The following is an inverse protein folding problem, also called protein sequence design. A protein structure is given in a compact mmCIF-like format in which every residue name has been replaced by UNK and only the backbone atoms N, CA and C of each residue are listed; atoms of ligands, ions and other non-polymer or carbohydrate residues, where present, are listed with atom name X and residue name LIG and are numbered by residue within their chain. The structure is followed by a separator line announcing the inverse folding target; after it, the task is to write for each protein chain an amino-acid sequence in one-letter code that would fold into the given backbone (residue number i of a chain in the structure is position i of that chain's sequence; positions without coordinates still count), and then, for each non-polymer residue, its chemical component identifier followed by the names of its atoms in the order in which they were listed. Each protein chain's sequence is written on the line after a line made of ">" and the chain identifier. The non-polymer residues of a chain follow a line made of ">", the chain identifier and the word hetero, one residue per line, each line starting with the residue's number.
data_IF_949900961244
#
_entry.id   IF_949900961244
#
_cell.length_a   1.000
_cell.length_b   1.000
_cell.length_c   1.000
_cell.angle_alpha   90.00
_cell.angle_beta   90.00
_cell.angle_gamma   90.00
#
_symmetry.space_group_name_H-M   'P 1'
#
loop_
_entity.id
_entity.type
_entity.pdbx_description
1 polymer ?
#
# COMPACT_ATOMS: atom_id res chain seq x y z
N UNK A 1 -14.88 22.88 -7.67
CA UNK A 1 -15.29 21.80 -8.23
C UNK A 1 -13.72 21.44 -9.12
N UNK A 2 -13.47 20.33 -9.37
CA UNK A 2 -12.41 19.47 -9.73
C UNK A 2 -12.22 20.36 -11.37
N UNK A 3 -10.78 20.88 -11.33
CA UNK A 3 -10.55 21.65 -12.66
C UNK A 3 -10.35 20.96 -13.88
N UNK A 4 -10.28 20.96 -15.35
CA UNK A 4 -9.85 20.00 -16.29
C UNK A 4 -8.26 19.72 -16.31
N UNK A 5 -7.56 20.29 -15.57
CA UNK A 5 -6.27 20.23 -15.73
C UNK A 5 -6.28 18.90 -14.78
N UNK A 6 -6.88 18.74 -13.96
CA UNK A 6 -6.74 17.86 -12.73
C UNK A 6 -7.26 16.37 -13.83
N UNK A 7 -8.65 16.51 -14.57
CA UNK A 7 -9.46 15.70 -15.03
C UNK A 7 -8.42 15.27 -15.84
N UNK A 8 -7.91 15.88 -16.67
CA UNK A 8 -6.80 15.54 -17.92
C UNK A 8 -5.45 14.62 -17.37
N UNK A 9 -5.07 15.23 -15.93
CA UNK A 9 -3.48 14.46 -15.59
C UNK A 9 -3.88 13.28 -14.79
N UNK A 10 -5.33 13.17 -14.43
CA UNK A 10 -5.95 11.76 -14.08
C UNK A 10 -6.17 10.66 -14.96
N UNK A 11 -6.66 11.05 -16.35
CA UNK A 11 -7.20 10.34 -17.47
C UNK A 11 -5.56 9.64 -18.25
N UNK A 12 -4.45 10.65 -18.19
CA UNK A 12 -3.34 10.71 -18.89
C UNK A 12 -2.52 9.93 -17.41
N UNK A 13 -2.67 9.22 -16.38
CA UNK A 13 -2.22 8.41 -15.69
C UNK A 13 -1.07 9.20 -14.70
N UNK A 14 -1.35 10.63 -14.47
CA UNK A 14 -0.07 11.25 -14.67
C UNK A 14 -0.36 12.39 -13.19
N UNK A 15 -1.14 12.73 -12.63
CA UNK A 15 -2.12 13.35 -11.53
C UNK A 15 -1.13 12.50 -10.56
N UNK A 16 -0.02 13.22 -9.77
CA UNK A 16 0.80 12.84 -8.77
C UNK A 16 0.90 13.28 -7.55
N UNK A 17 -0.34 14.14 -7.70
CA UNK A 17 -1.39 14.96 -6.13
C UNK A 17 -2.18 14.29 -5.88
N UNK A 18 -2.66 13.16 -6.71
CA UNK A 18 -4.30 12.38 -6.92
C UNK A 18 -5.06 12.78 -5.32
N UNK A 19 -4.37 12.49 -4.11
CA UNK A 19 -4.77 12.72 -3.07
C UNK A 19 -5.80 14.21 -2.69
N UNK A 20 -4.90 14.89 -3.11
CA UNK A 20 -5.59 16.26 -2.91
C UNK A 20 -6.68 16.36 -4.05
N UNK A 21 -7.06 15.79 -4.88
CA UNK A 21 -8.07 16.25 -6.02
C UNK A 21 -9.33 15.39 -6.11
N UNK A 22 -9.02 14.07 -6.06
CA UNK A 22 -10.82 13.34 -5.65
C UNK A 22 -10.50 12.77 -4.61
N UNK A 23 -11.62 11.94 -4.38
CA UNK A 23 -12.01 11.48 -2.75
C UNK A 23 -13.10 13.23 -2.21
N UNK A 24 -13.14 13.20 -0.51
CA UNK A 24 -13.79 13.85 -0.15
C UNK A 24 -13.12 14.97 0.09
N UNK A 25 -13.15 16.17 -0.54
CA UNK A 25 -12.14 17.10 -0.21
C UNK A 25 -12.85 18.59 0.92
N UNK A 26 -12.40 18.48 1.68
CA UNK A 26 -13.18 20.02 2.50
C UNK A 26 -12.60 21.28 1.22
N UNK A 27 -13.57 22.10 0.93
CA UNK A 27 -13.67 23.07 0.32
C UNK A 27 -14.60 24.62 0.91
N UNK A 28 -14.18 25.56 0.49
CA UNK A 28 -15.22 26.65 0.20
C UNK A 28 -15.24 27.08 -0.74
N UNK A 29 -16.78 27.25 -0.87
CA UNK A 29 -17.11 27.35 -2.59
C UNK A 29 -17.86 28.60 -2.22
N UNK A 30 -17.83 29.70 -3.08
CA UNK A 30 -18.74 31.05 -2.88
C UNK A 30 -18.94 31.41 -1.38
N UNK A 31 -17.96 31.55 -0.62
CA UNK A 31 -17.76 31.71 0.88
C UNK A 31 -18.53 30.45 1.59
N UNK A 32 -19.06 29.38 1.00
CA UNK A 32 -19.59 28.51 2.10
C UNK A 32 -18.50 27.39 2.13
N UNK A 33 -18.42 27.20 3.43
CA UNK A 33 -17.79 25.73 3.92
C UNK A 33 -18.54 24.44 3.44
N UNK A 34 -17.88 23.69 2.93
CA UNK A 34 -18.75 22.23 3.15
C UNK A 34 -17.01 20.58 2.13
N UNK A 35 -17.73 20.01 1.55
CA UNK A 35 -17.37 19.27 1.06
C UNK A 35 -17.49 18.67 -0.44
N UNK A 36 -16.30 18.97 -1.36
CA UNK A 36 -16.80 18.18 -2.28
C UNK A 36 -15.93 16.76 -2.48
N UNK A 37 -16.90 15.84 -3.32
CA UNK A 37 -16.46 14.34 -2.81
C UNK A 37 -16.57 14.55 -4.59
N UNK A 38 -15.59 13.37 -5.23
CA UNK A 38 -15.28 12.95 -6.54
C UNK A 38 -14.76 11.80 -6.72
N UNK A 39 -15.66 10.96 -7.35
CA UNK A 39 -15.27 9.58 -7.85
C UNK A 39 -15.29 9.26 -9.28
N UNK A 40 -14.50 7.88 -9.56
CA UNK A 40 -14.18 7.29 -11.08
C UNK A 40 -14.84 6.15 -11.00
N UNK A 41 -16.11 6.40 -12.06
CA UNK A 41 -17.24 5.31 -12.09
C UNK A 41 -17.50 5.63 -13.63
N UNK A 42 -16.95 5.18 -14.43
CA UNK A 42 -17.24 5.62 -15.65
C UNK A 42 -18.02 4.79 -16.41
N UNK A 43 -18.32 3.29 -16.20
CA UNK A 43 -19.34 2.67 -16.35
C UNK A 43 -20.68 2.65 -15.83
N UNK A 44 -20.90 3.76 -14.46
CA UNK A 44 -21.91 4.01 -13.84
C UNK A 44 -23.07 4.55 -14.38
N UNK A 45 -24.20 4.21 -14.39
CA UNK A 45 -25.32 4.95 -14.68
C UNK A 45 -26.07 6.71 -13.78
N UNK A 46 -25.36 6.12 -12.76
CA UNK A 46 -25.52 6.91 -11.84
C UNK A 46 -24.57 6.95 -10.21
N UNK A 47 -24.04 8.12 -9.50
CA UNK A 47 -23.54 7.71 -8.73
C UNK A 47 -24.15 8.64 -7.70
N UNK A 48 -24.64 8.56 -6.37
CA UNK A 48 -24.75 9.54 -5.08
C UNK A 48 -23.75 9.26 -4.09
N UNK A 49 -23.96 10.33 -3.34
CA UNK A 49 -22.87 9.73 -1.86
C UNK A 49 -24.22 9.71 -1.28
N UNK A 50 -24.07 9.01 -0.04
CA UNK A 50 -24.88 8.70 0.96
C UNK A 50 -23.74 8.78 2.75
N UNK A 51 -24.51 9.09 3.39
CA UNK A 51 -24.21 9.20 4.34
C UNK A 51 -25.06 9.53 6.23
N UNK A 52 -24.89 9.94 6.96
CA UNK A 52 -25.75 10.48 8.06
C UNK A 52 -26.38 11.50 7.74
N UNK A 53 -25.70 12.38 6.59
CA UNK A 53 -26.32 14.02 6.72
C UNK A 53 -27.10 13.72 5.29
N UNK A 54 -27.32 12.68 5.13
CA UNK A 54 -28.55 12.27 4.03
C UNK A 54 -29.73 11.35 4.18
N UNK A 55 -29.41 10.79 5.67
CA UNK A 55 -29.99 9.51 6.23
C UNK A 55 -29.91 8.40 4.89
N UNK A 56 -28.48 8.09 4.48
CA UNK A 56 -28.05 7.38 3.47
C UNK A 56 -28.61 7.21 2.36
N UNK A 57 -29.93 7.86 2.02
CA UNK A 57 -30.48 8.40 0.71
C UNK A 57 -30.21 8.36 -0.33
N UNK A 58 -30.01 7.90 -1.41
CA UNK A 58 -29.00 7.86 -2.44
C UNK A 58 -29.88 9.12 -3.33
N UNK A 59 -31.02 9.23 -3.19
CA UNK A 59 -31.80 10.14 -3.91
C UNK A 59 -31.67 11.93 -3.89
N UNK A 60 -31.05 12.13 -2.75
CA UNK A 60 -30.52 13.53 -2.09
C UNK A 60 -29.48 14.14 -2.37
N UNK A 61 -28.29 13.25 -3.25
CA UNK A 61 -27.32 13.64 -3.17
C UNK A 61 -26.89 12.79 -4.74
N UNK A 62 -27.63 12.90 -5.65
CA UNK A 62 -26.71 12.50 -6.85
C UNK A 62 -25.63 13.78 -7.50
N UNK A 63 -24.80 12.89 -7.90
CA UNK A 63 -23.25 13.72 -8.34
C UNK A 63 -23.58 13.92 -10.10
N UNK A 64 -22.78 14.28 -10.41
CA UNK A 64 -22.92 14.74 -12.01
C UNK A 64 -21.42 14.47 -12.40
N UNK A 65 -21.52 13.75 -13.57
CA UNK A 65 -20.06 13.03 -14.19
C UNK A 65 -19.48 14.35 -15.10
N UNK A 66 -18.18 14.26 -15.39
CA UNK A 66 -17.46 15.22 -15.67
C UNK A 66 -17.22 14.20 -16.84
N UNK A 67 -17.29 14.71 -18.16
CA UNK A 67 -17.20 13.79 -19.34
C UNK A 67 -15.35 14.28 -19.68
N UNK A 68 -15.29 13.81 -20.48
CA UNK A 68 -14.62 12.26 -20.71
C UNK A 68 -14.47 11.15 -19.78
N UNK A 69 -13.75 12.27 -19.12
CA UNK A 69 -12.97 11.35 -17.57
C UNK A 69 -13.94 10.45 -16.92
N UNK A 70 -15.39 10.50 -16.89
CA UNK A 70 -16.22 9.29 -15.95
C UNK A 70 -15.73 9.59 -14.64
N UNK A 71 -15.28 10.80 -13.88
CA UNK A 71 -15.22 10.95 -12.78
C UNK A 71 -16.88 11.92 -12.56
N UNK A 72 -17.26 11.58 -11.04
CA UNK A 72 -18.40 11.88 -10.85
C UNK A 72 -17.75 13.07 -9.52
N UNK A 73 -19.17 14.26 -9.56
CA UNK A 73 -18.52 15.00 -8.71
C UNK A 73 -19.59 15.89 -7.75
N UNK A 74 -19.61 15.82 -6.55
CA UNK A 74 -20.84 17.20 -5.84
C UNK A 74 -20.24 17.86 -4.88
N UNK A 75 -20.66 19.06 -4.68
CA UNK A 75 -19.82 19.97 -3.55
C UNK A 75 -21.47 19.86 -2.94
N UNK A 76 -21.12 19.49 -1.24
CA UNK A 76 -22.37 19.86 -0.02
C UNK A 76 -21.92 20.72 0.62
N UNK A 77 -22.60 21.62 0.54
CA UNK A 77 -22.07 22.58 1.92
C UNK A 77 -22.85 21.92 3.10
N UNK A 78 -21.63 22.44 3.98
CA UNK A 78 -21.58 22.19 5.67
C UNK A 78 -21.50 21.02 5.82
N UNK A 79 -21.20 20.40 5.04
CA UNK A 79 -20.51 19.07 5.67
C UNK A 79 -19.23 19.14 6.26
N UNK A 80 -18.86 18.48 7.53
CA UNK A 80 -17.51 18.61 8.28
C UNK A 80 -17.01 17.14 8.13
N UNK A 81 -14.90 17.13 8.56
CA UNK A 81 -14.29 16.59 8.42
C UNK A 81 -15.20 15.60 10.02
N UNK A 82 -15.07 14.54 9.52
CA UNK A 82 -15.26 13.19 10.57
C UNK A 82 -17.10 12.71 10.25
N UNK A 83 -17.47 13.51 9.07
CA UNK A 83 -18.91 12.48 8.31
C UNK A 83 -18.30 11.41 7.68
N UNK A 84 -19.36 10.33 8.05
CA UNK A 84 -19.38 8.91 7.48
C UNK A 84 -19.75 9.30 6.04
N UNK A 85 -18.91 8.53 5.09
CA UNK A 85 -20.22 8.11 4.13
C UNK A 85 -19.56 7.23 2.60
N UNK A 86 -20.16 6.99 2.06
CA UNK A 86 -20.22 6.09 0.69
C UNK A 86 -20.74 6.43 -0.27
N UNK A 87 -20.76 5.88 -1.44
CA UNK A 87 -21.14 5.41 -2.95
C UNK A 87 -22.15 5.15 -2.99
N UNK A 88 -23.45 5.21 -3.71
CA UNK A 88 -24.52 4.31 -3.79
C UNK A 88 -24.28 4.90 -5.56
N UNK A 89 -23.89 3.24 -6.22
CA UNK A 89 -23.52 3.25 -7.78
C UNK A 89 -24.80 2.45 -8.22
N UNK A 90 -25.25 2.90 -9.75
CA UNK A 90 -26.08 2.60 -10.07
C UNK A 90 -25.46 1.76 -11.54
N UNK A 91 -25.01 0.81 -11.52
CA UNK A 91 -24.69 0.10 -12.68
C UNK A 91 -25.66 0.05 -13.56
N UNK A 92 -24.76 -0.98 -14.44
CA UNK A 92 -25.57 -1.17 -16.14
C UNK A 92 -26.96 -1.92 -15.81
N UNK A 93 -26.63 -3.18 -14.55
CA UNK A 93 -27.67 -4.04 -14.44
C UNK A 93 -27.92 -3.96 -12.99
N UNK A 94 -28.26 -2.66 -12.32
CA UNK A 94 -29.22 -2.55 -11.61
C UNK A 94 -28.27 -1.43 -10.03
N UNK A 95 -28.43 -1.56 -8.89
CA UNK A 95 -27.84 -0.73 -7.90
C UNK A 95 -26.99 -1.51 -7.24
N UNK A 96 -26.02 -1.37 -7.46
CA UNK A 96 -25.13 -2.29 -6.51
C UNK A 96 -24.59 -2.11 -4.93
N UNK A 97 -23.94 -3.36 -4.35
CA UNK A 97 -23.53 -2.90 -2.76
C UNK A 97 -22.71 -1.69 -2.58
N UNK A 98 -22.91 -0.73 -1.41
CA UNK A 98 -22.59 0.50 -1.44
C UNK A 98 -21.04 0.36 -1.12
N UNK A 99 -20.44 1.38 -2.03
CA UNK A 99 -18.85 1.40 -2.00
C UNK A 99 -18.69 2.50 -1.12
N UNK A 100 -17.38 1.97 -0.28
CA UNK A 100 -16.20 2.90 0.13
C UNK A 100 -15.46 3.29 -0.75
N UNK A 101 -15.19 4.80 -0.63
CA UNK A 101 -14.11 5.68 -1.01
C UNK A 101 -12.74 5.26 -1.41
N UNK A 102 -12.51 5.05 -2.81
CA UNK A 102 -10.98 4.41 -3.32
C UNK A 102 -9.88 5.35 -2.96
N UNK A 103 -10.28 6.60 -3.03
CA UNK A 103 -9.36 7.58 -2.46
C UNK A 103 -9.97 8.04 -0.99
N UNK A 104 -10.47 7.67 -0.28
CA UNK A 104 -10.29 7.86 1.26
C UNK A 104 -9.30 8.58 1.83
N UNK A 105 -8.82 9.11 2.77
CA UNK A 105 -7.65 9.57 3.70
C UNK A 105 -7.59 9.44 4.80
N UNK A 106 -9.49 8.99 5.74
CA UNK A 106 -9.52 8.20 6.78
C UNK A 106 -10.78 7.43 6.37
N UNK A 107 -10.43 6.34 7.78
CA UNK A 107 -11.95 5.67 7.47
C UNK A 107 -12.77 5.65 8.96
N UNK A 108 -13.63 4.49 8.76
CA UNK A 108 -14.25 4.14 10.00
C UNK A 108 -13.52 2.99 10.68
N UNK A 109 -13.60 2.43 11.88
CA UNK A 109 -12.60 1.12 12.58
C UNK A 109 -13.49 0.21 11.87
N UNK A 110 -12.70 -0.99 11.75
CA UNK A 110 -13.60 -2.20 11.02
C UNK A 110 -14.45 -2.48 12.69
N UNK A 111 -15.69 -3.48 12.33
CA UNK A 111 -15.80 -4.20 11.21
C UNK A 111 -16.79 -2.63 10.29
N UNK A 112 -17.21 -1.76 10.62
CA UNK A 112 -17.48 -0.63 9.77
C UNK A 112 -17.04 -0.21 8.70
N UNK A 113 -17.35 -0.52 7.59
CA UNK A 113 -16.82 -0.07 6.06
C UNK A 113 -16.63 1.31 5.53
N UNK A 114 -16.94 2.08 6.29
CA UNK A 114 -17.44 3.70 5.27
C UNK A 114 -16.17 4.49 5.41
N UNK A 115 -15.98 5.36 4.61
CA UNK A 115 -15.42 6.57 4.67
C UNK A 115 -15.62 7.19 5.00
N UNK A 116 -14.53 7.86 6.34
CA UNK A 116 -14.25 9.36 6.60
C UNK A 116 -14.06 10.84 5.84
N UNK A 117 -14.77 11.85 6.13
CA UNK A 117 -14.09 12.80 5.61
C UNK A 117 -12.97 13.48 6.21
N UNK A 118 -11.82 13.62 5.68
CA UNK A 118 -10.63 14.03 6.52
C UNK A 118 -10.60 15.60 6.38
N UNK A 119 -9.90 15.40 7.86
CA UNK A 119 -10.03 17.23 7.68
C UNK A 119 -8.41 17.14 6.46
N UNK A 120 -7.97 18.30 5.92
CA UNK A 120 -6.64 18.35 5.68
C UNK A 120 -5.75 18.32 6.90
N UNK A 121 -4.57 17.09 6.46
CA UNK A 121 -3.16 16.69 6.89
C UNK A 121 -2.79 17.70 7.45
N UNK A 122 -2.97 18.49 8.69
CA UNK A 122 -2.19 19.52 9.03
C UNK A 122 -1.38 19.05 10.19
N UNK A 123 0.41 18.70 10.00
CA UNK A 123 1.13 18.48 10.73
C UNK A 123 2.00 18.86 10.96
N UNK A 124 2.44 19.32 12.24
CA UNK A 124 3.79 20.56 12.05
C UNK A 124 5.10 19.70 12.27
N UNK A 125 5.45 19.07 11.36
CA UNK A 125 6.89 18.24 11.08
C UNK A 125 7.59 18.99 11.59
N UNK A 126 8.77 18.29 12.64
CA UNK A 126 9.80 18.48 13.41
C UNK A 126 11.10 17.59 12.95
N UNK A 127 11.10 17.15 11.43
CA UNK A 127 12.23 16.15 11.04
C UNK A 127 12.32 16.46 10.03
N UNK A 128 12.97 17.89 10.10
CA UNK A 128 13.75 18.66 8.94
C UNK A 128 15.21 18.18 8.49
N UNK A 129 15.98 17.48 9.54
CA UNK A 129 17.33 17.21 9.50
C UNK A 129 16.92 16.18 9.31
N UNK A 130 16.31 15.45 9.50
CA UNK A 130 16.15 14.06 8.87
C UNK A 130 16.07 13.96 7.70
N UNK A 131 15.01 14.43 6.95
CA UNK A 131 14.52 14.51 5.63
C UNK A 131 15.40 15.07 4.79
N UNK A 132 16.00 16.38 4.93
CA UNK A 132 17.55 16.85 4.24
C UNK A 132 18.75 15.94 4.50
N UNK A 133 18.67 15.07 5.58
CA UNK A 133 20.15 13.85 5.32
C UNK A 133 19.55 12.84 4.78
N UNK A 134 18.70 11.86 4.80
CA UNK A 134 17.45 11.03 4.35
C UNK A 134 18.81 10.60 2.97
N UNK A 135 18.67 11.18 2.11
CA UNK A 135 19.49 10.80 0.86
C UNK A 135 20.99 10.41 1.28
N UNK A 136 21.55 11.03 2.19
CA UNK A 136 23.25 10.59 2.57
C UNK A 136 22.94 9.48 3.76
N UNK A 137 22.12 8.70 4.08
CA UNK A 137 21.96 8.02 5.31
C UNK A 137 21.26 7.00 4.58
N UNK A 138 20.82 7.00 3.60
CA UNK A 138 20.54 5.21 2.32
C UNK A 138 21.52 5.74 1.12
N UNK A 139 22.58 6.16 1.74
CA UNK A 139 23.65 5.81 0.37
C UNK A 139 24.02 4.41 0.96
N UNK A 140 24.24 3.68 -0.43
CA UNK A 140 24.75 2.40 -0.57
C UNK A 140 26.04 1.93 0.37
N UNK A 141 27.05 2.70 0.62
CA UNK A 141 27.70 2.74 1.59
C UNK A 141 27.60 2.62 2.87
N UNK A 142 26.26 3.34 3.37
CA UNK A 142 26.11 3.14 4.74
C UNK A 142 25.40 1.96 4.76
N UNK A 143 25.46 1.20 6.29
CA UNK A 143 24.87 0.00 7.40
C UNK A 143 23.34 0.66 7.19
N UNK A 144 22.41 -0.54 6.88
CA UNK A 144 21.24 -0.53 6.84
C UNK A 144 20.61 -1.78 7.66
N UNK A 145 19.98 -1.67 8.62
CA UNK A 145 19.35 -2.74 9.51
C UNK A 145 17.71 -2.44 10.25
N UNK A 146 17.04 -3.01 9.28
CA UNK A 146 15.58 -3.32 9.46
C UNK A 146 15.18 -4.09 10.17
N UNK A 147 13.96 -3.33 11.21
CA UNK A 147 12.95 -4.14 12.28
C UNK A 147 11.52 -4.09 11.77
N UNK A 148 11.38 -5.41 11.14
CA UNK A 148 9.76 -5.53 10.73
C UNK A 148 9.12 -5.74 11.82
N UNK A 149 8.24 -5.28 11.77
CA UNK A 149 6.91 -5.71 12.84
C UNK A 149 5.40 -5.56 11.90
N UNK A 150 4.56 -5.95 12.93
CA UNK A 150 3.07 -5.85 12.68
C UNK A 150 2.42 -4.65 13.90
N UNK A 151 2.13 -3.66 13.65
CA UNK A 151 1.51 -2.65 14.60
C UNK A 151 0.45 -3.00 15.49
N UNK A 152 -0.04 -4.02 14.68
CA UNK A 152 -1.50 -4.56 15.63
C UNK A 152 -1.25 -6.04 16.11
N UNK A 153 -0.22 -6.41 16.27
CA UNK A 153 0.38 -7.75 17.79
C UNK A 153 1.99 -7.43 18.04
N UNK A 154 2.40 -6.47 18.06
CA UNK A 154 3.74 -6.16 18.54
C UNK A 154 3.59 -6.26 20.02
N UNK A 155 3.03 -5.55 20.51
CA UNK A 155 2.45 -5.06 21.98
C UNK A 155 0.89 -5.08 21.96
N UNK A 156 0.62 -5.23 23.56
CA UNK A 156 -0.88 -4.86 23.20
C UNK A 156 -0.65 -3.66 25.03
N UNK A 157 -1.92 -3.27 24.82
CA UNK A 157 -2.42 -2.48 26.03
C UNK A 157 -3.41 -3.37 26.52
N UNK A 158 -2.90 -3.58 27.90
CA UNK A 158 -3.75 -4.59 28.73
C UNK A 158 -4.59 -3.87 29.52
N UNK A 159 -5.73 -3.81 29.27
CA UNK A 159 -6.36 -2.84 30.20
C UNK A 159 -6.92 -3.69 31.60
N UNK A 160 -7.73 -2.79 32.44
CA UNK A 160 -7.72 -3.11 33.99
C UNK A 160 -10.02 -4.41 33.66
N UNK A 161 -9.93 -4.17 34.84
CA UNK A 161 -10.98 -5.05 34.93
C UNK A 161 -12.65 -4.39 33.85
N UNK A 162 -12.30 -2.80 33.76
CA UNK A 162 -13.28 -2.14 32.77
C UNK A 162 -12.88 -1.61 31.34
N UNK A 163 -11.71 -1.93 30.97
CA UNK A 163 -11.02 -1.65 29.40
C UNK A 163 -10.72 -2.68 28.82
N UNK A 164 -11.28 -2.77 27.68
CA UNK A 164 -10.45 -4.12 26.97
C UNK A 164 -9.27 -3.69 26.65
N UNK A 165 -8.34 -5.38 26.32
CA UNK A 165 -7.20 -5.73 25.61
C UNK A 165 -7.09 -4.86 24.38
N UNK A 166 -6.32 -4.17 23.73
CA UNK A 166 -6.06 -3.59 22.84
C UNK A 166 -4.79 -3.40 22.07
N UNK A 167 -4.26 -3.44 20.61
CA UNK A 167 -3.27 -2.82 20.38
C UNK A 167 -2.84 -1.81 20.95
N UNK A 168 -1.26 -1.46 20.80
CA UNK A 168 -1.29 0.18 21.06
C UNK A 168 -1.80 1.08 19.87
N UNK A 169 -2.03 2.40 20.21
CA UNK A 169 -1.94 3.17 19.15
C UNK A 169 -0.96 4.17 19.09
N UNK A 170 -0.87 4.91 17.35
CA UNK A 170 0.25 5.02 17.38
C UNK A 170 1.13 6.10 18.06
N UNK A 171 0.70 6.78 19.36
CA UNK A 171 1.66 7.38 20.44
C UNK A 171 2.02 6.55 21.21
N UNK A 172 1.24 5.39 21.42
CA UNK A 172 1.74 4.27 22.78
C UNK A 172 2.96 3.35 22.33
N UNK A 173 2.73 3.43 20.76
CA UNK A 173 3.49 2.29 19.92
C UNK A 173 5.14 3.45 19.99
N UNK A 174 4.95 4.39 19.29
CA UNK A 174 6.09 5.52 19.79
C UNK A 174 7.18 5.19 20.74
N UNK A 175 6.52 5.32 21.93
CA UNK A 175 6.82 5.31 23.34
C UNK A 175 7.52 4.09 23.85
N UNK A 176 7.05 2.96 22.99
CA UNK A 176 7.58 1.59 23.46
C UNK A 176 8.57 1.20 22.42
N UNK A 177 8.38 1.81 21.02
CA UNK A 177 8.70 0.70 20.37
C UNK A 177 10.39 1.36 19.90
N UNK A 178 10.05 2.91 19.63
CA UNK A 178 11.36 4.01 19.33
C UNK A 178 12.74 3.66 20.45
N UNK A 179 12.83 3.73 21.91
CA UNK A 179 13.83 2.60 22.57
C UNK A 179 13.91 1.80 22.52
N UNK A 180 13.51 0.87 22.35
CA UNK A 180 13.88 -0.53 22.00
C UNK A 180 14.37 -1.07 20.74
N UNK A 181 13.87 0.19 19.76
CA UNK A 181 14.72 -0.25 18.60
C UNK A 181 16.12 0.36 18.61
N UNK A 182 16.74 1.91 18.99
CA UNK A 182 17.82 2.49 19.91
C UNK A 182 18.73 1.53 20.41
N UNK A 183 17.75 0.89 21.42
CA UNK A 183 18.72 -0.05 22.47
C UNK A 183 19.17 -1.54 21.44
N UNK A 184 19.04 -2.17 20.75
CA UNK A 184 18.82 -3.14 19.28
C UNK A 184 20.06 -2.66 18.25
N UNK A 185 20.37 -1.43 18.23
CA UNK A 185 20.72 -0.63 17.41
C UNK A 185 20.26 -0.93 15.52
N UNK A 186 18.71 -0.87 15.39
CA UNK A 186 18.24 -1.23 14.17
C UNK A 186 18.57 0.39 13.70
N UNK A 187 18.22 0.77 12.47
CA UNK A 187 18.13 1.85 11.52
C UNK A 187 17.13 2.05 10.88
N UNK A 188 16.05 1.46 11.39
CA UNK A 188 14.83 1.66 10.66
C UNK A 188 13.99 0.94 10.71
N UNK A 189 12.87 0.89 10.97
CA UNK A 189 11.66 0.01 11.40
C UNK A 189 10.77 -0.23 9.97
N UNK A 190 10.17 -1.51 9.65
CA UNK A 190 9.23 -1.88 8.69
C UNK A 190 8.17 -2.43 8.96
N UNK A 191 7.18 -1.30 8.69
CA UNK A 191 5.75 -1.86 9.53
C UNK A 191 4.92 -2.48 7.74
N UNK A 192 4.50 -3.69 8.42
CA UNK A 192 3.56 -5.13 7.84
C UNK A 192 2.26 -3.71 7.10
N UNK A 193 1.77 -3.65 6.12
CA UNK A 193 0.44 -3.12 5.64
C UNK A 193 0.12 -2.38 7.07
N UNK A 194 -0.13 -1.08 7.27
CA UNK A 194 -0.58 -0.33 7.83
C UNK A 194 -2.17 0.65 7.24
N UNK A 195 -2.14 0.49 5.78
CA UNK A 195 -3.55 0.79 5.01
C UNK A 195 -4.85 0.10 5.77
N UNK A 196 -5.72 0.89 5.82
CA UNK A 196 -6.95 0.94 6.27
C UNK A 196 -7.15 -0.67 5.26
N UNK A 197 -7.99 -1.77 5.80
CA UNK A 197 -8.57 -3.14 5.60
C UNK A 197 -9.53 -3.99 6.33
N UNK A 198 -10.29 -4.95 5.75
CA UNK A 198 -11.24 -5.08 6.04
C UNK A 198 -10.94 -6.11 7.36
N UNK A 199 -10.25 -7.27 7.27
CA UNK A 199 -9.84 -8.21 8.09
C UNK A 199 -8.39 -8.22 8.58
N UNK A 200 -8.52 -8.40 10.05
CA UNK A 200 -6.87 -8.30 10.64
C UNK A 200 -5.76 -9.77 10.33
N UNK A 201 -6.52 -10.17 10.43
CA UNK A 201 -6.38 -11.94 10.01
C UNK A 201 -5.68 -12.07 8.97
N UNK A 202 -5.44 -11.09 7.72
CA UNK A 202 -4.75 -10.41 6.95
C UNK A 202 -3.55 -9.61 7.21
N UNK A 203 -3.21 -9.38 8.41
CA UNK A 203 -2.14 -8.41 8.36
C UNK A 203 -1.99 -7.15 7.76
N UNK A 204 -2.93 -6.81 7.28
CA UNK A 204 -3.11 -5.70 6.10
C UNK A 204 -2.88 -6.12 4.72
N UNK A 205 -2.45 -7.43 4.30
CA UNK A 205 -1.80 -7.89 3.03
C UNK A 205 -3.28 -7.71 1.95
N UNK A 206 -4.55 -7.89 2.56
CA UNK A 206 -5.86 -7.55 1.99
C UNK A 206 -6.32 -6.11 2.06
N UNK A 207 -5.75 -5.22 1.71
CA UNK A 207 -6.68 -4.04 2.07
C UNK A 207 -6.60 -3.59 1.09
N UNK A 208 -7.83 -2.32 1.16
CA UNK A 208 -8.82 -2.02 0.42
C UNK A 208 -8.48 -0.14 0.38
N UNK A 209 -7.77 0.39 0.87
CA UNK A 209 -7.80 2.31 1.17
C UNK A 209 -6.18 2.45 0.71
N UNK A 210 -5.93 2.60 -0.21
CA UNK A 210 -4.50 2.86 -0.66
C UNK A 210 -3.68 3.91 -0.10
N UNK A 211 -4.96 5.20 0.43
CA UNK A 211 -4.87 6.15 0.85
C UNK A 211 -4.66 6.47 2.45
N UNK A 212 -5.66 5.25 3.00
CA UNK A 212 -5.62 6.10 4.74
C UNK A 212 -5.06 4.84 4.92
N UNK A 213 -4.39 5.78 6.46
CA UNK A 213 -3.89 4.77 7.72
C UNK A 213 -5.06 4.00 8.27
N UNK A 214 -4.81 2.95 9.14
CA UNK A 214 -6.10 2.22 9.43
C UNK A 214 -6.12 2.39 10.83
N UNK A 215 -7.43 3.23 10.85
CA UNK A 215 -8.18 3.79 12.38
C UNK A 215 -8.03 2.71 13.24
N UNK A 216 -7.83 1.71 13.54
CA UNK A 216 -7.07 1.30 14.59
C UNK A 216 -6.60 1.60 15.45
N UNK A 217 -5.30 2.40 14.82
CA UNK A 217 -4.43 2.36 15.90
C UNK A 217 -4.41 4.02 16.47
N UNK A 218 -5.20 4.82 15.63
CA UNK A 218 -5.35 6.35 15.53
C UNK A 218 -5.83 6.84 14.40
N UNK A 219 -5.81 8.56 14.28
CA UNK A 219 -6.48 8.97 13.18
C UNK A 219 -4.82 9.41 12.10
N UNK A 220 -5.09 9.85 11.26
CA UNK A 220 -4.10 10.05 10.33
C UNK A 220 -2.72 10.97 10.56
N UNK A 221 -3.50 12.03 11.90
CA UNK A 221 -2.37 12.99 12.37
C UNK A 221 -1.63 12.02 13.26
N UNK A 222 -2.14 11.38 14.13
CA UNK A 222 -1.31 10.43 15.29
C UNK A 222 -0.01 9.35 14.42
N UNK A 223 -0.40 9.24 13.07
CA UNK A 223 0.29 8.49 12.31
C UNK A 223 1.71 9.03 11.75
N UNK A 224 1.09 10.82 11.23
CA UNK A 224 1.98 11.83 11.01
C UNK A 224 3.31 11.80 12.62
N UNK A 225 2.83 11.84 13.86
CA UNK A 225 3.80 12.16 15.05
C UNK A 225 4.02 11.02 15.11
N UNK A 226 4.09 9.67 14.80
CA UNK A 226 4.42 8.79 14.84
C UNK A 226 5.82 8.27 14.03
N UNK A 227 5.55 9.00 12.61
CA UNK A 227 6.70 8.78 11.79
C UNK A 227 7.90 9.98 12.31
N UNK A 228 7.24 11.09 12.93
CA UNK A 228 7.89 12.16 13.43
C UNK A 228 8.92 11.76 14.26
N UNK A 229 8.35 10.94 15.37
CA UNK A 229 9.08 10.87 16.17
C UNK A 229 10.27 9.70 15.81
N UNK A 230 10.15 8.92 14.94
CA UNK A 230 10.90 7.82 14.79
C UNK A 230 12.52 8.94 14.32
N UNK A 231 11.68 10.01 13.05
CA UNK A 231 13.14 10.73 12.57
C UNK A 231 13.68 11.24 13.82
N UNK A 232 13.24 12.16 14.65
CA UNK A 232 13.61 12.79 15.69
C UNK A 232 14.81 11.65 16.23
N UNK A 233 14.51 10.20 16.29
CA UNK A 233 15.23 9.77 17.10
C UNK A 233 16.25 8.99 15.93
N UNK A 234 16.31 9.60 14.69
CA UNK A 234 17.25 8.94 14.25
C UNK A 234 16.88 7.33 13.54
N UNK A 235 15.68 7.76 13.73
CA UNK A 235 14.89 5.84 12.73
C UNK A 235 14.43 6.43 11.75
N UNK A 236 14.59 5.29 10.41
CA UNK A 236 13.90 5.88 9.46
C UNK A 236 12.66 4.93 9.42
N UNK A 237 11.57 4.74 8.79
CA UNK A 237 10.18 4.44 8.83
C UNK A 237 9.85 3.69 7.23
N UNK A 238 9.69 2.42 7.25
CA UNK A 238 9.80 1.93 5.76
C UNK A 238 8.15 1.08 5.85
N UNK A 239 7.10 1.43 5.12
CA UNK A 239 5.63 0.84 4.55
C UNK A 239 6.16 -0.51 3.54
N UNK A 240 5.49 -1.68 4.24
CA UNK A 240 5.09 -2.35 3.37
C UNK A 240 3.92 -2.54 2.21
N UNK A 241 4.16 -2.63 0.99
CA UNK A 241 2.64 -1.78 0.24
C UNK A 241 2.58 -2.43 -1.24
N UNK A 242 0.97 -2.54 -0.83
CA UNK A 242 0.93 -3.83 -1.79
C UNK A 242 -0.16 -3.35 -2.84
N UNK A 243 0.52 -2.94 -4.15
CA UNK A 243 0.38 -2.67 -5.43
C UNK A 243 0.09 -3.78 -6.08
N UNK A 244 -0.08 -5.17 -5.42
CA UNK A 244 -0.28 -6.40 -6.66
C UNK A 244 -1.91 -6.46 -6.80
N UNK A 245 -2.52 -6.80 -6.04
CA UNK A 245 -3.46 -7.18 -5.12
C UNK A 245 -5.08 -6.27 -4.85
N UNK A 246 -6.18 -6.66 -4.03
CA UNK A 246 -6.87 -6.57 -3.25
C UNK A 246 -7.95 -7.46 -3.07
N UNK A 247 -8.43 -7.32 -1.73
CA UNK A 247 -9.65 -8.66 -1.33
C UNK A 247 -10.57 -8.27 -1.99
N UNK A 248 -11.63 -9.05 -2.51
CA UNK A 248 -13.09 -8.98 -2.84
C UNK A 248 -14.52 -8.75 -2.34
N UNK A 249 -14.15 -7.92 -1.32
CA UNK A 249 -15.04 -7.20 -0.22
C UNK A 249 -15.88 -6.50 -1.40
N UNK A 250 -17.24 -6.45 -0.73
CA UNK A 250 -18.17 -6.15 -2.25
C UNK A 250 -18.25 -4.52 -2.05
N UNK A 251 -17.96 -4.05 -0.93
CA UNK A 251 -17.79 -2.54 -0.20
C UNK A 251 -16.61 -2.12 -0.88
N UNK A 252 -15.75 -2.96 -1.17
CA UNK A 252 -14.29 -2.59 -1.89
C UNK A 252 -14.28 -1.74 -3.12
N UNK A 253 -12.89 -2.57 -3.90
CA UNK A 253 -12.77 -2.22 -5.29
C UNK A 253 -13.25 -3.14 -6.06
N UNK A 254 -13.71 -4.41 -5.56
CA UNK A 254 -13.97 -5.45 -6.92
C UNK A 254 -15.48 -5.16 -7.45
N UNK A 255 -15.38 -5.04 -8.74
CA UNK A 255 -16.44 -4.25 -9.69
C UNK A 255 -17.01 -2.72 -9.26
N UNK A 256 -16.09 -2.28 -9.11
CA UNK A 256 -16.32 -0.63 -8.41
C UNK A 256 -17.32 0.23 -8.83
N UNK A 257 -17.56 -0.33 -10.32
CA UNK A 257 -18.77 0.78 -11.04
C UNK A 257 -20.05 -0.23 -11.78
N UNK A 258 -19.89 -1.85 -11.43
CA UNK A 258 -20.50 -2.75 -11.92
C UNK A 258 -19.74 -3.50 -13.04
N UNK A 259 -18.74 -2.90 -13.67
CA UNK A 259 -17.13 -3.65 -14.19
C UNK A 259 -16.39 -4.04 -13.58
N UNK A 260 -15.31 -4.84 -14.35
CA UNK A 260 -13.84 -5.00 -13.74
C UNK A 260 -13.08 -3.78 -14.14
N UNK A 261 -13.55 -2.66 -13.07
CA UNK A 261 -12.83 -1.13 -13.42
C UNK A 261 -11.42 -1.69 -12.64
N UNK A 262 -11.07 -1.64 -12.14
CA UNK A 262 -9.42 -2.10 -11.13
C UNK A 262 -9.34 -2.90 -11.54
N UNK A 263 -10.07 -3.68 -11.40
CA UNK A 263 -9.24 -5.65 -12.44
C UNK A 263 -9.21 -6.02 -13.75
N UNK A 264 -8.42 -6.65 -13.61
CA UNK A 264 -8.76 -7.49 -15.01
C UNK A 264 -9.84 -7.91 -15.07
N UNK A 265 -10.76 -8.15 -16.36
CA UNK A 265 -12.41 -8.44 -16.41
C UNK A 265 -12.26 -10.39 -16.38
N UNK A 266 -10.51 -11.06 -16.86
CA UNK A 266 -10.49 -12.20 -17.32
C UNK A 266 -10.13 -12.59 -16.02
N UNK A 267 -10.65 -14.10 -15.29
CA UNK A 267 -10.10 -14.37 -14.12
C UNK A 267 -8.94 -14.94 -14.45
N UNK A 268 -8.27 -15.73 -15.84
CA UNK A 268 -7.35 -15.94 -15.59
C UNK A 268 -5.78 -15.39 -16.01
N UNK A 269 -6.12 -13.11 -16.02
CA UNK A 269 -5.40 -12.53 -15.92
C UNK A 269 -6.10 -11.58 -14.22
N UNK A 270 -6.94 -11.75 -14.11
CA UNK A 270 -7.50 -10.88 -12.75
C UNK A 270 -7.62 -11.62 -11.61
N UNK A 271 -7.53 -12.87 -11.17
CA UNK A 271 -7.91 -13.44 -9.71
C UNK A 271 -6.28 -14.47 -9.81
N UNK A 272 -6.02 -14.37 -8.18
CA UNK A 272 -5.08 -15.11 -7.52
C UNK A 272 -5.91 -16.02 -6.95
N UNK A 273 -5.82 -17.44 -7.04
CA UNK A 273 -6.57 -18.55 -6.35
C UNK A 273 -5.63 -18.67 -4.85
N UNK A 274 -4.54 -18.29 -5.61
CA UNK A 274 -3.81 -19.14 -3.84
C UNK A 274 -4.33 -17.93 -3.04
N UNK A 275 -4.76 -16.97 -3.01
CA UNK A 275 -4.81 -16.08 -2.01
C UNK A 275 -6.52 -15.27 -2.08
N UNK A 276 -7.16 -15.84 -3.11
CA UNK A 276 -8.56 -15.25 -3.28
C UNK A 276 -8.94 -13.84 -3.36
N UNK A 277 -7.71 -13.61 -4.01
CA UNK A 277 -7.59 -11.93 -4.39
C UNK A 277 -7.86 -11.14 -5.40
N UNK A 278 -8.56 -10.06 -6.28
CA UNK A 278 -8.14 -9.52 -7.42
C UNK A 278 -6.71 -9.04 -7.98
N UNK A 279 -6.42 -9.11 -8.86
CA UNK A 279 -5.16 -8.55 -9.35
C UNK A 279 -5.49 -7.16 -10.23
N UNK A 280 -4.90 -6.18 -9.91
CA UNK A 280 -4.82 -4.78 -10.01
C UNK A 280 -4.61 -4.44 -12.25
N UNK A 281 -5.16 -4.23 -12.82
CA UNK A 281 -4.83 -4.24 -13.99
C UNK A 281 -4.35 -2.68 -14.25
N UNK A 282 -3.23 -3.03 -13.88
CA UNK A 282 -1.56 -1.49 -14.07
C UNK A 282 -1.55 -1.20 -15.72
N UNK A 283 -2.22 -1.92 -16.26
CA UNK A 283 -2.65 -1.97 -18.05
C UNK A 283 -3.60 -0.77 -18.14
N UNK A 284 -4.23 -0.67 -17.81
CA UNK A 284 -5.49 0.62 -17.01
C UNK A 284 -4.39 1.73 -16.61
N UNK A 285 -4.74 3.35 -17.99
CA UNK A 285 -4.07 3.75 -17.62
C UNK A 285 -4.36 4.88 -16.14
N UNK A 286 -5.65 4.85 -15.44
CA UNK A 286 -6.50 5.63 -14.33
C UNK A 286 -5.45 4.53 -13.33
N UNK A 287 -5.78 3.76 -13.45
CA UNK A 287 -4.99 2.23 -12.04
C UNK A 287 -3.82 2.59 -11.84
N UNK A 288 -3.19 3.05 -12.99
CA UNK A 288 -1.79 2.79 -13.21
C UNK A 288 -1.69 4.40 -12.40
N UNK A 289 -1.78 5.57 -12.80
CA UNK A 289 -1.57 6.56 -11.90
C UNK A 289 -2.39 6.55 -10.40
N UNK A 290 -3.45 5.89 -10.31
CA UNK A 290 -3.74 5.62 -8.97
C UNK A 290 -2.84 4.91 -8.48
N UNK A 291 -2.21 4.44 -8.61
CA UNK A 291 -1.17 3.06 -7.55
C UNK A 291 0.21 4.09 -7.53
N UNK A 292 0.50 5.04 -8.53
CA UNK A 292 1.72 5.81 -8.42
C UNK A 292 1.54 6.79 -7.44
N UNK A 293 0.17 7.27 -7.32
CA UNK A 293 -0.29 8.61 -6.78
C UNK A 293 -0.28 8.00 -5.09
N UNK A 294 -0.99 6.42 -4.82
CA UNK A 294 -0.78 5.77 -3.68
C UNK A 294 0.80 6.07 -2.93
N UNK A 295 1.77 5.47 -3.93
CA UNK A 295 3.46 5.31 -3.73
C UNK A 295 3.54 6.68 -2.72
N UNK A 296 3.07 7.87 -3.85
CA UNK A 296 4.01 9.26 -3.50
C UNK A 296 3.36 10.00 -2.34
N UNK A 297 2.38 9.60 -1.84
CA UNK A 297 1.33 9.89 -0.80
C UNK A 297 1.96 9.38 0.34
N UNK A 298 2.40 8.27 0.20
CA UNK A 298 2.85 7.70 1.50
C UNK A 298 4.32 8.44 2.10
N UNK A 299 5.01 8.90 0.75
CA UNK A 299 6.32 9.20 0.64
C UNK A 299 6.43 10.49 1.26
N UNK A 300 5.94 11.72 0.79
CA UNK A 300 5.49 13.03 0.81
C UNK A 300 4.64 13.34 1.65
N UNK A 301 3.38 12.91 1.93
CA UNK A 301 2.66 13.56 3.10
C UNK A 301 2.73 13.04 4.06
N UNK A 302 3.50 11.53 4.60
CA UNK A 302 3.83 11.37 5.62
C UNK A 302 5.37 11.02 5.85
N UNK A 303 5.97 11.40 5.10
CA UNK A 303 7.41 11.48 4.88
C UNK A 303 7.73 10.20 5.12
N UNK A 304 7.32 8.91 4.73
CA UNK A 304 8.01 7.78 4.89
C UNK A 304 9.25 7.52 3.83
N UNK A 305 10.09 6.85 4.56
CA UNK A 305 11.25 6.30 4.04
C UNK A 305 11.66 5.82 2.60
N UNK A 306 10.91 4.63 2.69
CA UNK A 306 10.73 4.20 1.92
C UNK A 306 9.59 2.73 1.66
N UNK A 307 9.43 2.03 0.12
CA UNK A 307 8.48 1.21 0.26
C UNK A 307 8.79 -0.03 -0.01
N UNK A 308 8.56 -1.22 0.89
CA UNK A 308 9.35 -2.29 0.50
C UNK A 308 8.01 -3.13 -0.46
N UNK A 309 7.78 -3.23 -1.55
CA UNK A 309 6.38 -3.46 -2.93
C UNK A 309 6.88 -5.35 -2.12
N UNK A 310 5.50 -5.65 -2.13
CA UNK A 310 5.24 -6.69 -1.93
C UNK A 310 4.84 -7.81 -2.91
N UNK A 311 4.74 -8.85 -3.12
CA UNK A 311 4.69 -9.70 -3.95
C UNK A 311 5.03 -9.40 -5.63
N UNK A 312 6.39 -8.36 -5.76
CA UNK A 312 6.60 -7.91 -7.24
C UNK A 312 6.52 -10.19 -8.13
N UNK A 313 7.21 -10.53 -7.90
CA UNK A 313 7.07 -11.97 -8.39
C UNK A 313 6.08 -12.66 -9.34
N UNK A 314 4.96 -11.96 -8.46
CA UNK A 314 3.16 -12.07 -9.15
C UNK A 314 2.86 -10.96 -9.76
N UNK A 315 3.93 -9.56 -9.69
CA UNK A 315 3.45 -8.75 -10.84
C UNK A 315 3.79 -9.02 -12.08
N UNK A 316 5.04 -9.67 -11.94
CA UNK A 316 5.99 -9.53 -12.99
C UNK A 316 5.37 -10.96 -14.11
N UNK A 317 5.05 -12.17 -13.28
CA UNK A 317 4.61 -13.25 -14.65
C UNK A 317 3.21 -13.75 -14.76
N UNK A 318 2.43 -13.47 -15.76
CA UNK A 318 1.55 -13.84 -15.86
C UNK A 318 0.36 -15.63 -15.37
N UNK A 319 1.84 -16.55 -15.52
CA UNK A 319 1.76 -17.79 -15.22
C UNK A 319 1.82 -18.30 -13.44
N UNK A 320 2.44 -16.65 -12.80
CA UNK A 320 2.26 -16.64 -11.45
C UNK A 320 1.56 -18.25 -10.98
N UNK A 321 2.03 -18.91 -10.07
CA UNK A 321 1.08 -19.83 -9.07
C UNK A 321 -0.11 -20.63 -9.92
N UNK A 322 0.07 -20.19 -11.46
CA UNK A 322 -0.86 -20.91 -12.40
C UNK A 322 -0.39 -22.26 -12.97
N UNK A 323 -0.71 -23.17 -13.28
CA UNK A 323 -0.59 -24.46 -14.57
C UNK A 323 -1.27 -23.64 -15.59
N UNK A 324 -0.55 -25.03 -16.67
CA UNK A 324 -0.63 -25.20 -17.62
C UNK A 324 -2.52 -24.64 -18.42
N UNK A 325 -2.33 -23.69 -18.47
CA UNK A 325 -3.74 -23.29 -19.41
C UNK A 325 -4.95 -22.43 -18.69
N UNK A 326 -4.42 -22.22 -17.83
CA UNK A 326 -4.84 -21.36 -16.69
C UNK A 326 -4.51 -20.04 -16.37
N UNK A 327 -3.93 -19.84 -17.35
CA UNK A 327 -2.99 -18.16 -17.27
C UNK A 327 -3.07 -17.54 -19.20
N UNK A 328 -3.48 -16.31 -19.37
CA UNK A 328 -3.24 -15.79 -20.84
C UNK A 328 -1.87 -15.06 -21.16
N UNK A 329 -1.44 -15.47 -21.83
CA UNK A 329 -0.03 -14.76 -22.31
C UNK A 329 0.20 -13.76 -22.78
N UNK A 330 1.09 -13.36 -22.90
CA UNK A 330 0.99 -11.69 -23.27
C UNK A 330 1.38 -11.73 -24.93
N UNK A 331 0.78 -10.25 -25.47
CA UNK A 331 0.75 -9.74 -27.10
C UNK A 331 1.83 -10.86 -27.64
N UNK A 332 3.15 -10.86 -27.28
CA UNK A 332 3.66 -11.46 -28.10
C UNK A 332 3.94 -12.80 -27.52
N UNK A 333 3.22 -13.59 -26.84
CA UNK A 333 3.01 -15.09 -26.29
C UNK A 333 3.60 -15.56 -25.62
N UNK A 334 4.42 -14.32 -24.76
CA UNK A 334 5.27 -14.71 -23.44
C UNK A 334 3.99 -15.04 -22.03
N UNK A 335 5.17 -15.25 -21.14
CA UNK A 335 4.47 -15.10 -20.03
C UNK A 335 5.06 -13.59 -18.82
N UNK A 336 5.65 -13.07 -19.28
CA UNK A 336 5.95 -11.43 -18.60
C UNK A 336 4.41 -10.28 -18.88
N UNK A 337 4.29 -10.39 -17.44
CA UNK A 337 2.93 -9.05 -17.36
C UNK A 337 4.02 -7.97 -17.96
N UNK A 338 4.08 -7.54 -19.10
CA UNK A 338 4.34 -5.84 -19.51
C UNK A 338 3.98 -4.64 -18.96
N UNK A 339 2.47 -5.08 -18.80
CA UNK A 339 2.07 -3.94 -18.36
C UNK A 339 2.58 -3.49 -16.79
N UNK A 340 2.82 -4.16 -15.71
CA UNK A 340 2.99 -4.39 -14.74
C UNK A 340 4.60 -3.93 -14.92
N UNK A 341 5.36 -4.91 -15.31
CA UNK A 341 6.81 -4.02 -15.76
C UNK A 341 7.30 -2.92 -16.13
N UNK A 342 6.33 -2.48 -16.94
CA UNK A 342 6.00 -1.01 -16.91
C UNK A 342 5.50 0.25 -15.90
N UNK A 343 5.22 -0.52 -15.09
CA UNK A 343 4.25 0.27 -14.23
C UNK A 343 5.46 0.24 -12.86
N UNK A 344 6.20 -0.94 -12.35
CA UNK A 344 6.94 -1.09 -11.83
C UNK A 344 8.44 -0.49 -11.83
N UNK A 345 8.62 0.00 -13.58
CA UNK A 345 10.12 0.88 -13.63
C UNK A 345 9.51 2.57 -13.67
N UNK A 346 8.07 3.02 -14.05
CA UNK A 346 7.28 3.94 -13.88
C UNK A 346 7.44 4.62 -12.82
N UNK A 347 7.09 3.23 -11.64
CA UNK A 347 7.07 4.27 -10.59
C UNK A 347 8.36 4.42 -9.53
N UNK A 348 9.47 3.33 -10.02
CA UNK A 348 11.02 3.57 -9.51
C UNK A 348 11.13 5.06 -9.61
N UNK A 349 11.27 5.04 -11.49
CA UNK A 349 11.46 6.47 -12.10
C UNK A 349 10.73 7.95 -11.64
N UNK A 350 9.71 7.64 -10.97
CA UNK A 350 8.73 9.03 -10.49
C UNK A 350 9.30 8.91 -9.28
N UNK A 351 9.64 7.60 -8.33
CA UNK A 351 10.15 7.66 -7.15
C UNK A 351 11.17 8.25 -6.91
N UNK A 352 12.05 8.35 -7.35
CA UNK A 352 13.79 8.77 -7.39
C UNK A 352 13.48 10.04 -7.84
N UNK A 353 12.53 10.68 -8.50
CA UNK A 353 12.47 12.32 -9.03
C UNK A 353 11.63 12.99 -8.29
N UNK A 354 10.77 12.56 -7.45
CA UNK A 354 9.74 13.16 -6.79
C UNK A 354 9.71 12.98 -5.17
N UNK A 355 10.34 11.83 -4.46
CA UNK A 355 11.20 11.73 -3.46
C UNK A 355 12.19 11.18 -3.05
N UNK A 356 13.21 12.20 -3.67
CA UNK A 356 14.88 11.69 -3.56
C UNK A 356 15.35 11.20 -2.29
N UNK A 357 16.20 10.82 -2.30
CA UNK A 357 16.47 9.72 -1.09
C UNK A 357 15.23 8.58 -0.51
N UNK A 358 14.12 8.21 -0.98
CA UNK A 358 13.14 7.14 -0.84
C UNK A 358 14.11 5.57 -1.39
N UNK A 359 13.87 4.90 -0.33
CA UNK A 359 13.92 3.75 -0.82
C UNK A 359 12.60 2.92 -1.44
N UNK A 360 12.97 2.51 -2.46
CA UNK A 360 12.10 1.36 -3.25
C UNK A 360 12.40 -0.19 -2.74
N UNK A 361 11.86 -1.23 -2.43
CA UNK A 361 12.92 -2.35 -1.93
C UNK A 361 11.58 -3.36 -2.48
N UNK A 362 12.06 -4.40 -3.30
CA UNK A 362 11.49 -5.44 -4.37
C UNK A 362 11.66 -6.80 -2.80
N UNK A 363 10.51 -7.58 -2.78
CA UNK A 363 10.01 -8.85 -2.39
C UNK A 363 9.64 -9.24 -3.93
N UNK A 364 10.66 -10.14 -3.99
CA UNK A 364 10.57 -10.70 -5.19
C UNK A 364 11.86 -12.17 -5.56
N UNK A 365 11.05 -13.25 -5.45
CA UNK A 365 11.26 -14.39 -5.23
C UNK A 365 12.05 -15.49 -5.91
N UNK A 366 12.31 -14.64 -7.69
CA UNK A 366 12.65 -15.31 -8.23
C UNK A 366 13.84 -15.13 -8.99
N UNK A 367 14.18 -15.30 -10.08
CA UNK A 367 15.82 -15.26 -11.25
C UNK A 367 15.63 -14.24 -11.92
N UNK A 368 14.60 -13.14 -11.59
CA UNK A 368 14.29 -12.23 -13.00
C UNK A 368 15.41 -11.20 -12.79
N UNK A 369 15.92 -11.02 -14.05
CA UNK A 369 17.34 -10.36 -14.06
C UNK A 369 17.28 -8.47 -13.58
N UNK A 370 18.42 -8.03 -12.81
CA UNK A 370 18.21 -6.31 -12.69
C UNK A 370 17.32 -6.00 -12.53
N UNK A 371 16.46 -6.34 -11.35
CA UNK A 371 15.73 -5.91 -10.25
C UNK A 371 15.48 -4.86 -9.67
N UNK A 372 17.39 -4.62 -9.17
CA UNK A 372 17.92 -3.41 -8.47
C UNK A 372 18.58 -2.70 -10.06
N UNK A 373 18.95 -3.27 -11.03
CA UNK A 373 19.65 -2.49 -11.74
C UNK A 373 18.74 -0.94 -12.17
N UNK A 374 19.88 0.14 -12.95
CA UNK A 374 18.78 1.39 -12.58
C UNK A 374 17.80 1.02 -14.48
N UNK A 375 16.34 1.36 -14.67
CA UNK A 375 16.08 1.39 -15.77
C UNK A 375 16.64 1.96 -17.06
N UNK A 376 17.49 3.02 -17.09
CA UNK A 376 18.55 3.07 -18.24
C UNK A 376 19.06 2.41 -18.48
N UNK A 377 19.33 0.96 -17.65
CA UNK A 377 20.33 0.02 -18.23
C UNK A 377 19.51 -1.37 -18.21
N UNK A 378 18.35 -1.49 -18.77
CA UNK A 378 17.03 -2.00 -18.58
C UNK A 378 16.48 -2.93 -17.23
N UNK A 379 17.03 -2.22 -16.31
CA UNK A 379 16.81 -2.74 -15.13
C UNK A 379 15.33 -2.60 -14.41
N UNK A 380 14.74 -3.36 -13.37
CA UNK A 380 13.06 -2.81 -12.97
C UNK A 380 13.34 -1.19 -11.93
N UNK A 381 14.71 -0.67 -11.70
CA UNK A 381 15.04 0.61 -10.53
C UNK A 381 14.72 0.23 -9.09
N UNK A 382 14.63 -0.75 -8.70
CA UNK A 382 14.61 -0.84 -7.65
C UNK A 382 15.95 -0.36 -6.62
N UNK A 383 15.70 0.47 -5.24
CA UNK A 383 16.82 0.03 -4.56
C UNK A 383 17.43 -0.71 -4.01
N UNK A 384 16.75 -1.93 -3.61
CA UNK A 384 17.31 -3.12 -3.39
C UNK A 384 16.09 -4.28 -3.80
N UNK A 385 16.81 -5.52 -3.46
CA UNK A 385 15.97 -6.90 -3.24
C UNK A 385 16.40 -7.87 -2.27
N UNK A 386 14.64 -8.29 -2.14
CA UNK A 386 15.00 -8.89 -0.92
C UNK A 386 15.54 -10.56 -1.18
N UNK A 387 16.83 -10.75 -0.57
CA UNK A 387 17.39 -12.40 -1.03
C UNK A 387 16.65 -13.46 -0.13
N UNK A 388 16.03 -13.63 -0.86
CA UNK A 388 14.87 -14.78 -0.29
C UNK A 388 15.62 -16.70 -0.92
N UNK A 389 16.74 -16.50 -1.43
CA UNK A 389 17.16 -17.65 -1.74
C UNK A 389 17.99 -17.71 -0.10
N UNK A 390 19.09 -17.04 0.28
CA UNK A 390 19.59 -16.67 1.04
C UNK A 390 18.59 -17.03 2.20
N UNK A 391 17.61 -16.59 2.41
CA UNK A 391 16.56 -16.90 3.63
C UNK A 391 16.29 -18.19 3.63
N UNK A 392 15.77 -19.04 2.80
CA UNK A 392 15.81 -20.10 2.36
C UNK A 392 16.73 -20.66 3.31
N UNK A 393 17.69 -20.75 2.60
CA UNK A 393 19.33 -21.64 2.93
C UNK A 393 19.48 -21.18 4.49
N UNK A 394 19.30 -20.31 4.68
CA UNK A 394 19.73 -19.89 6.19
C UNK A 394 19.25 -20.48 7.16
N UNK A 395 17.58 -20.57 6.91
CA UNK A 395 16.33 -21.12 7.52
C UNK A 395 16.62 -23.14 7.66
N UNK A 396 16.66 -22.83 6.76
CA UNK A 396 17.09 -24.47 6.69
C UNK A 396 18.34 -24.79 7.25
N UNK A 397 19.40 -24.36 7.11
CA UNK A 397 20.87 -24.68 7.91
C UNK A 397 20.29 -24.49 9.70
N UNK A 398 19.55 -24.02 9.53
CA UNK A 398 19.34 -23.43 11.30
C UNK A 398 18.44 -25.15 11.67
N UNK A 399 17.44 -25.33 10.94
CA UNK A 399 16.17 -26.31 11.59
C UNK A 399 16.70 -28.18 11.32
N UNK A 400 18.22 -27.83 10.55
CA UNK A 400 19.38 -29.18 11.15
C UNK A 400 19.65 -29.19 12.28
N UNK A 401 19.42 -30.25 13.19
CA UNK A 401 19.90 -30.79 13.85
C UNK A 401 21.46 -30.71 13.99
N UNK A 402 22.22 -29.96 15.56
CA UNK A 402 23.33 -29.78 15.34
C UNK A 402 24.41 -30.53 14.63
N UNK A 403 23.69 -31.97 14.86
CA UNK A 403 24.61 -33.05 14.44
C UNK A 403 25.14 -33.30 13.04
N UNK A 404 24.07 -32.60 12.28
CA UNK A 404 23.88 -32.56 11.16
C UNK A 404 24.55 -31.40 10.54
N UNK A 405 24.58 -30.19 10.78
CA UNK A 405 25.06 -29.18 10.19
C UNK A 405 26.03 -28.75 9.68
N UNK A 406 27.40 -29.76 10.14
CA UNK A 406 28.54 -29.75 9.23
C UNK A 406 28.41 -30.21 7.52
N UNK A 407 27.55 -31.24 7.74
CA UNK A 407 27.19 -31.56 6.19
C UNK A 407 26.34 -30.45 5.47
N UNK A 408 26.26 -29.37 5.91
CA UNK A 408 25.59 -28.56 5.21
C UNK A 408 25.73 -27.03 5.06
N UNK A 409 27.20 -26.87 5.72
CA UNK A 409 27.52 -25.46 5.20
C UNK A 409 27.75 -24.88 3.99
N UNK A 410 27.93 -25.51 2.84
CA UNK A 410 27.14 -25.17 1.19
C UNK A 410 25.86 -24.07 1.45
N UNK A 411 25.01 -24.38 2.33
CA UNK A 411 23.72 -23.66 2.30
C UNK A 411 23.99 -22.14 2.95
N UNK A 412 24.79 -21.90 4.23
CA UNK A 412 25.47 -20.68 4.34
C UNK A 412 26.14 -19.94 3.73
N UNK A 413 27.01 -20.73 2.26
CA UNK A 413 27.82 -20.39 1.74
C UNK A 413 27.50 -19.88 0.20
N UNK A 414 26.56 -20.20 0.16
CA UNK A 414 26.00 -20.35 -1.59
C UNK A 414 25.86 -18.93 -1.97
N UNK A 415 25.16 -18.28 -1.03
CA UNK A 415 24.47 -16.79 -1.28
C UNK A 415 26.19 -15.92 -2.20
N UNK A 416 26.79 -16.32 -1.52
CA UNK A 416 28.30 -15.37 -1.94
C UNK A 416 28.30 -15.89 -3.28
N UNK A 417 27.82 -16.40 -4.00
CA UNK A 417 27.71 -16.66 -5.70
C UNK A 417 27.36 -16.26 -6.42
N UNK A 418 26.20 -15.72 -6.02
CA UNK A 418 24.98 -14.66 -6.71
C UNK A 418 25.29 -12.97 -5.58
N UNK A 419 25.83 -12.94 -4.71
CA UNK A 419 25.56 -11.47 -3.77
C UNK A 419 26.01 -10.60 -4.72
N UNK A 420 26.40 -10.02 -5.83
CA UNK A 420 26.92 -9.01 -6.56
C UNK A 420 26.07 -9.06 -7.49
N UNK A 421 24.86 -9.97 -8.22
CA UNK A 421 24.21 -10.07 -9.38
C UNK A 421 22.87 -8.96 -8.74
N UNK A 422 22.73 -8.83 -7.60
CA UNK A 422 21.88 -7.65 -7.78
C UNK A 422 22.16 -6.67 -5.94
N UNK A 423 21.32 -5.69 -5.39
CA UNK A 423 21.88 -5.06 -4.56
C UNK A 423 20.94 -5.73 -3.45
N UNK A 424 21.32 -6.74 -2.66
CA UNK A 424 20.67 -7.73 -1.52
C UNK A 424 20.45 -6.67 -0.42
N UNK A 425 19.04 -7.10 -0.09
CA UNK A 425 18.78 -7.30 1.89
C UNK A 425 18.38 -8.37 1.61
N UNK A 426 19.26 -8.97 3.12
CA UNK A 426 19.05 -10.21 3.99
C UNK A 426 18.01 -10.33 4.54
N UNK A 427 16.75 -10.52 4.16
CA UNK A 427 15.74 -11.06 5.16
C UNK A 427 15.61 -12.13 5.71
N UNK A 428 14.74 -12.00 7.34
CA UNK A 428 14.42 -13.05 7.94
C UNK A 428 12.60 -12.29 8.13
N UNK A 429 12.17 -12.63 7.11
CA UNK A 429 11.07 -12.16 7.06
C UNK A 429 9.53 -12.71 8.31
N UNK A 430 8.43 -12.56 8.36
CA UNK A 430 7.36 -12.84 8.96
C UNK A 430 7.03 -13.99 8.98
N UNK A 431 6.95 -13.99 7.25
CA UNK A 431 6.28 -15.13 6.78
C UNK A 431 6.70 -16.72 7.20
N UNK A 432 8.57 -16.43 7.15
CA UNK A 432 9.19 -17.76 8.00
C UNK A 432 8.94 -17.56 9.37
N UNK A 433 8.47 -16.98 10.22
CA UNK A 433 8.38 -17.35 11.47
C UNK A 433 6.82 -17.43 11.75
N UNK A 434 6.22 -17.54 11.34
CA UNK A 434 4.29 -17.58 11.86
C UNK A 434 4.15 -18.67 12.38
N UNK A 435 2.62 -18.98 13.03
CA UNK A 435 1.93 -20.00 12.89
C UNK A 435 2.28 -21.39 11.90
N UNK A 436 2.57 -22.22 12.54
CA UNK A 436 2.77 -23.66 11.76
C UNK A 436 4.25 -23.41 11.49
N UNK A 437 5.21 -22.56 11.31
CA UNK A 437 6.51 -22.64 10.78
C UNK A 437 7.46 -22.56 11.79
N UNK A 438 7.52 -22.44 12.98
CA UNK A 438 8.05 -21.86 14.24
C UNK A 438 8.93 -20.56 14.25
N UNK A 439 9.06 -20.21 15.54
CA UNK A 439 9.36 -19.08 15.90
C UNK A 439 11.22 -19.62 15.30
N UNK A 440 12.33 -18.62 15.03
CA UNK A 440 13.70 -18.69 14.64
C UNK A 440 14.47 -19.45 15.93
N UNK A 441 13.62 -19.14 17.22
CA UNK A 441 14.41 -19.84 18.50
C UNK A 441 14.06 -21.17 18.13
N UNK A 442 12.90 -21.53 17.76
CA UNK A 442 12.28 -23.18 18.09
C UNK A 442 12.99 -23.82 16.79
N UNK A 443 13.38 -23.21 15.76
CA UNK A 443 13.75 -23.93 14.47
C UNK A 443 15.48 -24.61 14.69
#
# INVERSE_FOLDING_TARGET
>A
LLGEMDLYLFAEGNHRDLSSALGAQVKTVDGVEGVRFSVWAPNARRVSVVGDFNSWDGRRHPMRVRYPSGVWEIFIPRIKPGETYKYEILGQHGVLPLKADPMALATTVPPNTASKVAAPLSFDWQDNDWMQSRGDKHDIHQPLSIYELHAGSWQWHHGGEDEPDRPYNWHELAEKLIPYIKDLGFTHIELMPIMEHPFGGSWGYQLLSQFAPSARYGTPEDFAAFVNACHQNNIGVILDWVPAHFPTDTHGLAQFDGTALYEYGNPQEGFHQDWDTLIYNLGRTEVHGFMIASGLHWLKNFHIDGLRVDAVASMLYRDYSRKAGEWVPNRYGGRENLEAIDFLRHLNDVVALEAPGALVIAEESTSWPGVSQPTQQGGLGFSYKWNMGWMHDTLHYIEQDPIHRQHHHNELSFGLVYAWSERFILPISHDEVVHGKHSLIDK
#
